data_IF_760023125778
#
_entry.id   IF_760023125778
#
_cell.length_a   1.000
_cell.length_b   1.000
_cell.length_c   1.000
_cell.angle_alpha   90.00
_cell.angle_beta   90.00
_cell.angle_gamma   90.00
#
_symmetry.space_group_name_H-M   'P 1'
#
loop_
_entity.id
_entity.type
_entity.pdbx_description
1 polymer ?
#
# COMPACT_ATOMS: atom_id res chain seq x y z
N UNK A 1 49.58 -1.84 14.36
CA UNK A 1 49.79 -1.07 13.02
C UNK A 1 48.14 0.11 13.29
N UNK A 2 48.08 1.39 14.05
CA UNK A 2 47.02 2.12 13.96
C UNK A 2 46.74 2.72 12.66
N UNK A 3 45.28 2.15 12.39
CA UNK A 3 44.82 2.43 11.29
C UNK A 3 43.75 3.81 11.52
N UNK A 4 44.50 4.91 11.06
CA UNK A 4 43.93 6.23 11.07
C UNK A 4 42.97 5.88 10.57
N UNK A 5 41.55 6.46 10.68
CA UNK A 5 40.20 6.47 9.87
C UNK A 5 40.46 7.41 8.69
N UNK A 6 40.82 7.08 7.41
CA UNK A 6 40.39 8.40 6.92
C UNK A 6 39.78 9.13 7.12
N UNK A 7 39.10 10.36 7.37
CA UNK A 7 38.12 11.47 7.34
C UNK A 7 37.23 11.04 5.95
N UNK A 8 36.13 11.34 6.01
CA UNK A 8 34.86 10.86 5.24
C UNK A 8 34.87 11.74 3.96
N UNK A 9 36.13 11.70 3.02
CA UNK A 9 36.06 12.50 1.85
C UNK A 9 34.90 13.05 1.08
N UNK A 10 34.24 14.08 1.17
CA UNK A 10 33.39 14.35 0.47
C UNK A 10 33.07 14.03 -1.05
N UNK A 11 34.55 14.61 -1.20
CA UNK A 11 34.79 14.86 -2.96
C UNK A 11 34.30 13.52 -3.59
N UNK A 12 34.99 12.47 -2.58
CA UNK A 12 34.96 11.00 -3.08
C UNK A 12 33.47 10.45 -2.96
N UNK A 13 32.75 10.75 -1.93
CA UNK A 13 31.63 10.57 -1.87
C UNK A 13 30.78 11.07 -3.19
N UNK A 14 30.68 12.30 -3.60
CA UNK A 14 30.25 12.92 -4.27
C UNK A 14 30.24 12.55 -5.29
N UNK A 15 32.15 11.93 -6.01
CA UNK A 15 31.85 11.03 -7.21
C UNK A 15 31.63 9.94 -7.60
N UNK A 16 31.46 9.05 -6.10
CA UNK A 16 31.00 7.73 -6.26
C UNK A 16 29.47 7.54 -6.26
N UNK A 17 28.41 9.02 -5.64
CA UNK A 17 27.24 9.12 -6.19
C UNK A 17 26.98 9.10 -7.29
N UNK A 18 27.49 9.99 -8.09
CA UNK A 18 27.82 10.32 -9.21
C UNK A 18 27.60 9.46 -10.35
N UNK A 19 28.76 8.37 -9.91
CA UNK A 19 28.77 7.10 -10.89
C UNK A 19 28.08 5.94 -10.59
N UNK A 20 27.21 6.22 -10.02
CA UNK A 20 26.23 5.13 -9.18
C UNK A 20 24.78 5.61 -9.89
N UNK A 21 24.56 7.11 -9.89
CA UNK A 21 23.75 7.65 -10.16
C UNK A 21 23.79 7.35 -11.91
N UNK A 22 24.71 7.60 -12.57
CA UNK A 22 24.75 7.61 -13.95
C UNK A 22 24.77 5.82 -14.66
N UNK A 23 25.47 5.22 -13.77
CA UNK A 23 25.28 3.79 -13.76
C UNK A 23 23.60 3.31 -13.58
N UNK A 24 22.86 3.58 -13.34
CA UNK A 24 21.28 3.73 -12.85
C UNK A 24 20.93 4.07 -13.71
N UNK A 25 20.56 4.83 -14.28
CA UNK A 25 20.31 5.61 -15.36
C UNK A 25 20.35 5.20 -16.53
N UNK A 26 21.47 4.40 -17.13
CA UNK A 26 21.76 3.71 -17.90
C UNK A 26 21.17 2.62 -18.45
N UNK A 27 21.44 1.82 -16.90
CA UNK A 27 20.28 0.55 -17.28
C UNK A 27 19.15 0.50 -17.15
N UNK A 28 19.15 0.26 -18.65
CA UNK A 28 17.83 0.31 -18.94
C UNK A 28 16.61 -0.82 -18.15
N UNK A 29 16.92 -1.86 -17.94
CA UNK A 29 16.41 -3.01 -17.30
C UNK A 29 15.73 -2.34 -15.92
N UNK A 30 16.71 -1.70 -15.11
CA UNK A 30 16.72 -1.39 -13.60
C UNK A 30 15.61 -0.69 -13.57
N UNK A 31 16.12 0.87 -14.53
CA UNK A 31 14.61 1.51 -14.76
C UNK A 31 13.56 0.92 -15.35
N UNK A 32 13.30 0.12 -16.10
CA UNK A 32 11.88 -0.33 -16.09
C UNK A 32 11.60 -1.03 -15.61
N UNK A 33 12.11 -1.58 -14.70
CA UNK A 33 11.41 -3.17 -13.79
C UNK A 33 11.39 -1.83 -12.35
N UNK A 34 12.08 -0.98 -12.17
CA UNK A 34 11.78 -0.62 -10.58
C UNK A 34 10.85 0.90 -10.86
N UNK A 35 10.58 1.54 -11.71
CA UNK A 35 10.07 2.40 -12.20
C UNK A 35 8.38 2.00 -13.22
N UNK A 36 8.74 1.78 -14.04
CA UNK A 36 7.66 1.87 -15.19
C UNK A 36 6.58 0.33 -14.79
N UNK A 37 7.41 -0.41 -13.99
CA UNK A 37 6.56 -1.80 -14.04
C UNK A 37 5.80 -1.43 -12.65
N UNK A 38 5.57 -1.19 -11.59
CA UNK A 38 5.17 -0.25 -10.89
C UNK A 38 3.94 0.72 -11.12
N UNK A 39 4.39 1.80 -12.00
CA UNK A 39 3.57 2.45 -12.34
C UNK A 39 2.97 2.11 -13.48
N UNK A 40 2.89 0.90 -14.19
CA UNK A 40 2.03 -0.21 -15.25
C UNK A 40 1.03 -0.54 -14.43
N UNK A 41 1.30 -1.32 -13.39
CA UNK A 41 0.44 -2.01 -12.45
C UNK A 41 -0.52 -0.60 -11.30
N UNK A 42 -0.11 0.46 -11.25
CA UNK A 42 -1.09 1.51 -11.24
C UNK A 42 -2.10 1.92 -11.74
N UNK A 43 -1.26 2.08 -13.16
CA UNK A 43 -2.27 2.28 -14.15
C UNK A 43 -3.46 1.36 -14.32
N UNK A 44 -3.20 -0.39 -14.37
CA UNK A 44 -4.02 -1.55 -14.68
C UNK A 44 -4.79 -1.29 -13.53
N UNK A 45 -4.12 -1.99 -12.33
CA UNK A 45 -5.33 -1.59 -11.14
C UNK A 45 -5.89 -0.88 -10.62
N UNK A 46 -5.23 0.60 -10.52
CA UNK A 46 -6.35 1.48 -10.82
C UNK A 46 -7.13 1.95 -12.07
N UNK A 47 -6.86 1.35 -13.21
CA UNK A 47 -7.98 1.49 -14.42
C UNK A 47 -9.42 0.62 -13.93
N UNK A 48 -8.64 -0.83 -13.25
CA UNK A 48 -9.35 -2.31 -12.72
C UNK A 48 -10.56 -1.34 -11.59
N UNK A 49 -10.27 -0.98 -11.11
CA UNK A 49 -10.54 -0.80 -9.49
C UNK A 49 -11.73 0.63 -9.48
N UNK A 50 -11.51 1.31 -10.75
CA UNK A 50 -11.91 2.48 -11.14
C UNK A 50 -14.09 1.92 -11.95
N UNK A 51 -13.86 0.72 -12.58
CA UNK A 51 -14.54 0.13 -12.48
C UNK A 51 -15.41 -0.32 -11.60
N UNK A 52 -15.45 -0.16 -10.82
CA UNK A 52 -16.35 -0.38 -9.42
C UNK A 52 -17.50 -1.51 -8.92
N UNK A 53 -16.93 -2.37 -9.75
CA UNK A 53 -17.39 -3.55 -9.36
C UNK A 53 -17.27 -4.68 -8.18
N UNK A 54 -18.12 -3.94 -7.05
CA UNK A 54 -18.31 -5.10 -5.85
C UNK A 54 -19.62 -5.75 -6.35
N UNK A 55 -19.48 -7.63 -6.69
CA UNK A 55 -20.38 -8.08 -6.81
C UNK A 55 -21.68 -8.07 -6.40
N UNK A 56 -21.54 -7.89 -5.09
CA UNK A 56 -22.85 -7.78 -4.05
C UNK A 56 -22.24 -6.65 -3.00
N UNK A 57 -23.90 -5.56 -3.23
CA UNK A 57 -23.98 -5.06 -2.47
C UNK A 57 -23.75 -5.27 -0.70
N UNK A 58 -22.99 -4.88 -0.06
CA UNK A 58 -23.06 -4.99 1.21
C UNK A 58 -23.85 -4.22 2.51
N UNK A 59 -25.39 -4.71 2.55
CA UNK A 59 -25.91 -4.18 3.47
C UNK A 59 -25.79 -4.59 4.59
N UNK A 60 -25.90 -3.45 5.55
CA UNK A 60 -26.17 -3.94 7.00
C UNK A 60 -27.66 -3.81 7.28
N UNK A 61 -28.40 -4.41 7.57
CA UNK A 61 -30.11 -4.61 8.38
C UNK A 61 -29.68 -4.28 9.69
N UNK A 62 -30.00 -2.82 10.34
CA UNK A 62 -30.35 -2.19 11.59
C UNK A 62 -31.99 -3.22 12.05
N UNK A 63 -32.10 -4.13 13.31
CA UNK A 63 -32.96 -4.76 13.36
C UNK A 63 -33.27 -5.57 12.83
N UNK A 64 -35.03 -5.93 12.82
CA UNK A 64 -35.35 -6.56 11.63
C UNK A 64 -36.22 -5.48 10.68
N UNK A 65 -36.43 -5.75 9.31
CA UNK A 65 -36.20 -5.40 8.16
C UNK A 65 -37.02 -6.41 6.99
N UNK A 66 -38.55 -5.76 7.59
CA UNK A 66 -39.36 -7.10 7.55
C UNK A 66 -40.00 -7.41 5.62
N UNK A 67 -39.21 -6.19 4.95
CA UNK A 67 -38.92 -5.92 3.80
C UNK A 67 -38.16 -6.96 2.81
N UNK A 68 -37.00 -7.00 3.26
CA UNK A 68 -35.59 -7.21 3.19
C UNK A 68 -35.90 -9.14 3.21
N UNK A 69 -36.16 -9.61 4.33
CA UNK A 69 -36.60 -10.97 4.85
C UNK A 69 -37.42 -11.60 3.52
N UNK A 70 -38.15 -10.84 3.41
CA UNK A 70 -39.45 -11.00 2.38
C UNK A 70 -38.43 -11.12 0.94
N UNK A 71 -38.01 -10.38 0.44
CA UNK A 71 -37.24 -9.79 -0.58
C UNK A 71 -35.48 -10.88 -0.88
N UNK A 72 -35.07 -11.05 -0.37
CA UNK A 72 -34.09 -11.72 0.28
C UNK A 72 -34.03 -13.15 -0.07
N UNK A 73 -35.31 -13.75 -0.42
CA UNK A 73 -35.53 -15.15 -0.94
C UNK A 73 -35.84 -15.24 -2.14
N UNK A 74 -36.13 -14.47 -2.92
CA UNK A 74 -36.26 -14.21 -4.20
C UNK A 74 -34.83 -14.71 -5.41
N UNK A 75 -35.32 -15.40 -6.64
CA UNK A 75 -34.18 -15.35 -7.35
C UNK A 75 -33.85 -13.96 -8.08
N UNK A 76 -32.74 -13.26 -8.09
CA UNK A 76 -32.54 -12.77 -8.53
C UNK A 76 -31.71 -11.55 -7.70
N UNK A 77 -32.13 -11.04 -6.10
CA UNK A 77 -31.95 -10.08 -5.54
C UNK A 77 -30.70 -10.86 -4.37
N UNK A 78 -30.98 -12.28 -4.22
CA UNK A 78 -29.91 -12.64 -3.52
C UNK A 78 -28.32 -13.09 -4.08
N UNK A 79 -28.39 -12.83 -5.59
CA UNK A 79 -26.89 -12.64 -6.25
C UNK A 79 -26.17 -11.30 -5.96
N UNK A 80 -26.86 -10.26 -5.82
CA UNK A 80 -26.50 -8.95 -5.93
C UNK A 80 -26.68 -8.33 -4.33
N UNK A 81 -27.20 -8.43 -3.35
CA UNK A 81 -27.36 -8.09 -1.73
C UNK A 81 -26.33 -9.37 -0.90
N UNK A 82 -25.17 -9.06 -0.27
CA UNK A 82 -24.51 -9.29 1.18
C UNK A 82 -25.76 -8.96 2.46
N UNK A 83 -26.27 -9.20 2.73
CA UNK A 83 -27.30 -8.95 4.17
C UNK A 83 -26.16 -9.08 5.17
N UNK A 84 -26.01 -8.22 5.85
CA UNK A 84 -25.75 -8.41 7.36
C UNK A 84 -26.44 -8.02 8.89
N UNK A 85 -26.36 -8.29 9.51
CA UNK A 85 -27.68 -8.13 11.02
C UNK A 85 -26.44 -7.43 12.16
N UNK A 86 -27.06 -6.30 12.67
CA UNK A 86 -26.72 -5.36 13.40
C UNK A 86 -27.10 -4.82 14.58
N UNK A 87 -27.78 -4.84 15.87
CA UNK A 87 -28.76 -4.50 16.54
C UNK A 87 -28.16 -2.85 16.75
N UNK A 88 -27.25 -2.54 16.32
CA UNK A 88 -26.95 -1.16 16.81
C UNK A 88 -27.03 -0.10 16.07
N UNK A 89 -27.69 0.82 15.54
CA UNK A 89 -27.64 1.72 14.63
C UNK A 89 -26.66 2.69 14.50
N UNK A 90 -26.02 2.79 15.63
CA UNK A 90 -24.25 3.77 15.49
C UNK A 90 -23.48 3.10 15.06
N UNK A 91 -23.59 1.65 15.26
CA UNK A 91 -22.46 0.62 14.67
C UNK A 91 -22.64 0.38 13.11
N UNK A 92 -23.61 0.39 12.86
CA UNK A 92 -24.49 -0.37 11.20
C UNK A 92 -23.99 1.58 10.62
N UNK A 93 -24.61 2.26 11.02
CA UNK A 93 -23.84 3.68 10.32
C UNK A 93 -22.21 4.26 10.34
N UNK A 94 -21.71 3.40 11.30
CA UNK A 94 -20.19 3.15 11.15
C UNK A 94 -19.58 2.61 10.29
N UNK A 95 -20.23 1.27 10.14
CA UNK A 95 -19.92 0.48 9.00
C UNK A 95 -19.42 1.05 7.77
N UNK A 96 -20.81 1.89 7.52
CA UNK A 96 -20.94 2.85 5.99
C UNK A 96 -20.23 3.44 5.84
N UNK A 97 -20.00 4.57 6.97
CA UNK A 97 -19.18 5.64 6.89
C UNK A 97 -17.54 4.74 7.08
N UNK A 98 -17.08 3.78 7.73
CA UNK A 98 -16.09 3.39 7.23
C UNK A 98 -15.83 2.69 5.99
N UNK A 99 -17.14 2.33 4.42
CA UNK A 99 -16.86 1.75 3.88
C UNK A 99 -16.98 0.00 4.09
N UNK A 100 -17.44 -0.57 5.36
CA UNK A 100 -17.50 -1.58 5.29
C UNK A 100 -18.55 -2.44 4.98
N UNK A 101 -19.67 -1.47 4.47
CA UNK A 101 -20.55 -1.79 4.02
C UNK A 101 -21.31 -0.66 3.57
N UNK A 102 -21.82 -1.06 2.15
CA UNK A 102 -22.11 0.01 0.99
C UNK A 102 -23.69 0.59 1.72
N UNK A 103 -24.76 0.24 2.25
CA UNK A 103 -25.61 0.58 2.90
C UNK A 103 -26.18 0.56 4.26
N UNK A 104 -27.21 0.77 4.86
CA UNK A 104 -27.54 0.82 6.65
C UNK A 104 -28.90 0.54 6.43
N UNK A 105 -29.58 -0.24 6.42
CA UNK A 105 -31.26 -0.14 6.26
C UNK A 105 -31.75 -0.46 7.67
N UNK A 106 -33.01 0.66 7.38
CA UNK A 106 -33.79 0.67 8.71
C UNK A 106 -35.21 -0.05 8.55
N UNK A 107 -36.46 -0.31 9.33
CA UNK A 107 -37.74 -0.07 9.01
C UNK A 107 -38.25 0.15 10.07
N UNK A 108 -38.65 1.61 9.81
CA UNK A 108 -39.81 1.88 10.90
C UNK A 108 -41.06 2.36 10.66
N UNK A 109 -42.07 1.27 11.22
CA UNK A 109 -43.44 1.26 10.31
C UNK A 109 -43.63 1.26 8.54
N UNK A 110 -43.62 1.86 8.06
CA UNK A 110 -43.80 2.66 6.27
C UNK A 110 -42.94 3.13 5.88
N UNK A 111 -41.71 3.42 6.76
CA UNK A 111 -40.33 4.39 6.14
C UNK A 111 -39.54 3.44 6.29
N UNK A 112 -39.00 3.26 5.39
CA UNK A 112 -37.74 2.33 4.84
C UNK A 112 -36.42 3.64 4.86
N UNK A 113 -35.70 3.59 5.67
CA UNK A 113 -34.38 4.24 5.92
C UNK A 113 -33.28 3.74 5.32
N UNK A 114 -32.64 4.57 4.56
CA UNK A 114 -31.63 3.94 3.96
C UNK A 114 -30.42 4.53 3.81
N UNK A 115 -29.28 4.60 4.81
CA UNK A 115 -27.83 5.39 4.74
C UNK A 115 -26.84 4.73 4.16
N UNK A 116 -26.71 5.68 3.13
CA UNK A 116 -25.07 5.14 2.33
C UNK A 116 -24.58 6.12 1.42
N UNK A 117 -23.30 5.80 1.44
CA UNK A 117 -22.00 6.39 1.26
C UNK A 117 -22.43 7.49 0.09
N UNK A 118 -22.09 8.56 0.12
CA UNK A 118 -21.77 9.45 -1.57
C UNK A 118 -20.42 9.36 -2.22
N UNK A 119 -19.55 8.26 -1.46
CA UNK A 119 -18.13 8.62 -1.84
C UNK A 119 -17.73 7.88 -3.42
N UNK A 120 -18.62 6.77 -3.83
CA UNK A 120 -18.59 5.99 -5.15
C UNK A 120 -20.11 6.76 -5.38
N UNK A 121 -20.13 7.64 -6.57
CA UNK A 121 -21.39 7.94 -6.84
C UNK A 121 -22.05 6.55 -7.93
N UNK A 122 -21.18 5.80 -8.22
CA UNK A 122 -21.98 4.69 -9.38
C UNK A 122 -22.64 3.78 -7.68
N UNK A 123 -21.99 2.92 -7.30
CA UNK A 123 -22.53 2.37 -5.75
C UNK A 123 -23.79 3.22 -4.83
N UNK A 124 -23.50 4.64 -4.77
CA UNK A 124 -24.72 5.42 -4.24
C UNK A 124 -26.00 5.27 -5.70
N UNK A 125 -25.62 5.44 -6.51
CA UNK A 125 -26.89 4.97 -7.57
C UNK A 125 -27.48 3.32 -7.79
N UNK A 126 -26.54 2.94 -7.74
CA UNK A 126 -27.39 1.25 -7.89
C UNK A 126 -28.16 1.16 -5.87
N UNK A 127 -27.53 1.46 -5.41
CA UNK A 127 -28.23 1.18 -4.02
C UNK A 127 -29.53 2.35 -4.11
N UNK A 128 -29.90 3.21 -4.94
CA UNK A 128 -30.80 3.91 -4.68
C UNK A 128 -31.58 3.23 -5.97
N UNK A 129 -31.70 2.81 -6.68
CA UNK A 129 -32.43 1.81 -7.95
C UNK A 129 -32.99 0.68 -6.95
N UNK A 130 -32.02 -0.02 -6.40
CA UNK A 130 -32.48 -0.98 -5.47
C UNK A 130 -33.54 -1.08 -4.75
N UNK A 131 -32.90 0.02 -3.81
CA UNK A 131 -34.33 0.21 -2.90
C UNK A 131 -35.08 1.05 -3.06
N UNK A 132 -35.24 1.74 -3.90
CA UNK A 132 -36.42 1.95 -5.21
C UNK A 132 -37.35 1.12 -5.27
N UNK A 133 -36.23 -0.22 -5.88
CA UNK A 133 -37.30 -1.04 -6.80
C UNK A 133 -37.91 -2.00 -5.99
N UNK A 134 -36.98 -2.31 -4.37
CA UNK A 134 -38.05 -3.12 -3.45
C UNK A 134 -38.83 -2.35 -3.27
N UNK A 135 -39.21 -1.15 -2.68
CA UNK A 135 -40.34 -0.10 -2.38
C UNK A 135 -41.28 -0.37 -3.32
N UNK A 136 -40.95 -0.04 -4.73
CA UNK A 136 -41.66 0.06 -5.48
C UNK A 136 -43.01 -1.46 -5.55
N UNK A 137 -42.10 -2.71 -5.42
CA UNK A 137 -42.61 -4.06 -5.77
C UNK A 137 -43.28 -4.33 -4.04
N UNK A 138 -42.99 -3.76 -3.29
CA UNK A 138 -43.64 -4.16 -2.06
C UNK A 138 -45.43 -3.21 -2.03
N UNK A 139 -44.94 -1.80 -2.91
CA UNK A 139 -46.23 -1.56 -2.73
C UNK A 139 -47.42 -1.93 -3.39
N UNK A 140 -46.81 -2.39 -4.66
CA UNK A 140 -47.76 -3.30 -5.81
C UNK A 140 -48.22 -4.52 -5.02
N UNK A 141 -47.37 -5.13 -4.53
CA UNK A 141 -47.72 -6.42 -3.63
C UNK A 141 -49.09 -6.16 -2.87
N UNK A 142 -49.02 -4.72 -2.08
CA UNK A 142 -50.16 -4.80 -0.95
C UNK A 142 -51.45 -4.22 -1.26
N UNK A 143 -51.93 -3.45 -2.60
CA UNK A 143 -53.13 -2.85 -3.23
C UNK A 143 -53.92 -2.19 -2.27
N UNK A 144 -52.78 -0.99 -1.33
CA UNK A 144 -53.78 -0.47 -0.58
C UNK A 144 -52.81 0.57 -0.53
N UNK A 145 -53.41 1.87 -1.18
CA UNK A 145 -53.18 3.10 -1.75
C UNK A 145 -52.68 4.24 0.17
N UNK A 146 -53.32 3.91 1.12
CA UNK A 146 -53.09 4.02 2.28
C UNK A 146 -52.11 3.69 3.38
N UNK A 147 -51.56 2.62 2.61
CA UNK A 147 -49.97 2.06 3.28
C UNK A 147 -48.94 1.46 2.42
N UNK A 148 -48.65 2.98 1.66
CA UNK A 148 -47.34 2.66 0.73
C UNK A 148 -46.17 3.11 1.89
N UNK A 149 -44.94 2.22 1.13
CA UNK A 149 -43.86 2.10 1.53
C UNK A 149 -43.29 3.66 1.36
N UNK A 150 -42.50 4.92 2.38
CA UNK A 150 -41.57 5.78 1.84
C UNK A 150 -40.33 5.62 1.89
N UNK A 151 -39.24 5.45 1.23
CA UNK A 151 -38.17 5.74 1.03
C UNK A 151 -37.32 6.77 1.30
N UNK A 152 -37.29 6.83 2.45
CA UNK A 152 -35.99 8.12 3.05
C UNK A 152 -34.23 7.91 3.03
N UNK A 153 -33.91 8.24 2.15
CA UNK A 153 -32.73 8.43 1.80
C UNK A 153 -31.69 8.98 2.97
N UNK A 154 -30.85 8.64 3.87
CA UNK A 154 -29.84 9.73 4.85
C UNK A 154 -28.28 9.39 3.49
N UNK A 155 -27.75 10.67 3.19
CA UNK A 155 -25.94 10.56 2.97
C UNK A 155 -25.50 10.40 3.91
N UNK A 156 -24.37 9.48 4.22
CA UNK A 156 -23.50 9.66 5.06
C UNK A 156 -22.25 10.09 4.88
N UNK A 157 -21.77 11.04 5.14
CA UNK A 157 -20.09 11.31 4.79
C UNK A 157 -19.34 10.39 4.97
N UNK A 158 -18.95 9.65 3.93
CA UNK A 158 -17.88 8.21 4.08
C UNK A 158 -16.05 8.98 4.30
N UNK A 159 -15.90 8.85 5.44
CA UNK A 159 -14.58 8.69 5.64
C UNK A 159 -13.38 7.70 4.82
N UNK A 160 -13.98 6.80 3.71
CA UNK A 160 -13.96 5.48 3.58
C UNK A 160 -12.43 5.93 1.96
N UNK A 161 -11.59 5.80 2.34
CA UNK A 161 -10.32 5.95 1.40
C UNK A 161 -11.08 5.20 0.04
N UNK A 162 -11.19 5.90 -1.18
CA UNK A 162 -11.18 5.21 -2.54
C UNK A 162 -10.14 4.12 -2.65
N UNK A 163 -10.90 3.37 -3.49
CA UNK A 163 -9.84 2.17 -3.62
C UNK A 163 -8.50 2.82 -4.06
N UNK A 164 -8.14 3.50 -4.81
CA UNK A 164 -6.88 4.01 -5.35
C UNK A 164 -6.20 4.74 -4.01
N UNK A 165 -6.63 5.38 -3.17
CA UNK A 165 -6.00 5.64 -1.79
C UNK A 165 -5.58 4.85 -1.23
N UNK A 166 -5.99 3.43 -1.56
CA UNK A 166 -5.07 2.09 -0.61
C UNK A 166 -4.31 2.15 -1.80
N UNK A 167 -4.42 1.98 -2.82
CA UNK A 167 -3.43 0.99 -3.62
C UNK A 167 -2.47 1.93 -4.00
N UNK A 168 -2.30 3.42 -4.04
CA UNK A 168 -1.10 4.39 -4.42
C UNK A 168 0.16 3.86 -3.34
N UNK A 169 -0.54 4.07 -2.13
CA UNK A 169 0.64 4.31 -0.56
C UNK A 169 1.21 2.44 -0.94
N UNK A 170 0.00 1.41 -1.42
CA UNK A 170 0.50 -0.07 -1.35
C UNK A 170 1.59 -0.26 -2.44
N UNK A 171 1.08 0.01 -3.69
CA UNK A 171 2.16 0.24 -4.96
C UNK A 171 3.57 0.20 -4.66
N UNK A 172 3.17 2.29 -3.94
CA UNK A 172 4.72 2.52 -4.12
C UNK A 172 5.65 2.07 -2.82
N UNK A 173 4.65 1.57 -1.67
CA UNK A 173 5.57 0.78 -0.90
C UNK A 173 6.17 0.29 -1.35
N UNK A 174 5.66 -1.03 -2.55
CA UNK A 174 6.18 -1.83 -2.85
C UNK A 174 6.96 -1.87 -3.95
N UNK A 175 7.00 -1.01 -4.79
CA UNK A 175 8.18 -0.44 -6.04
C UNK A 175 9.51 -0.12 -4.99
N UNK A 176 9.11 0.58 -3.71
CA UNK A 176 10.53 1.29 -3.33
C UNK A 176 11.53 -0.22 -2.61
N UNK A 177 10.44 -1.00 -1.96
CA UNK A 177 10.71 -1.85 -1.32
C UNK A 177 11.47 -2.45 -1.92
N UNK A 178 10.94 -3.49 -3.67
CA UNK A 178 11.61 -4.08 -4.11
C UNK A 178 12.95 -3.56 -5.06
N UNK A 179 12.59 -1.74 -5.64
CA UNK A 179 14.01 -1.27 -5.83
C UNK A 179 14.92 -1.36 -5.03
N UNK A 180 14.93 -0.35 -3.73
CA UNK A 180 15.78 -0.88 -2.82
C UNK A 180 16.86 -2.35 -2.77
N UNK A 181 15.64 -3.36 -2.70
CA UNK A 181 16.15 -4.77 -2.33
C UNK A 181 17.03 -5.22 -3.47
N UNK A 182 16.24 -4.82 -4.73
CA UNK A 182 17.18 -5.20 -5.78
C UNK A 182 18.46 -4.50 -6.13
N UNK A 183 18.30 -3.72 -5.94
CA UNK A 183 19.50 -2.96 -6.38
C UNK A 183 20.69 -2.60 -5.56
N UNK A 184 20.39 -3.05 -4.56
CA UNK A 184 21.58 -3.14 -3.56
C UNK A 184 22.02 -4.71 -3.33
N UNK A 185 21.13 -5.54 -3.50
CA UNK A 185 21.66 -6.93 -3.47
C UNK A 185 22.34 -7.43 -4.91
N UNK A 186 22.10 -6.70 -6.32
CA UNK A 186 22.49 -6.73 -7.38
C UNK A 186 23.78 -6.07 -7.51
N UNK A 187 23.71 -5.17 -7.24
CA UNK A 187 25.08 -3.98 -7.01
C UNK A 187 26.19 -5.25 -5.98
N UNK A 188 26.25 -5.32 -4.97
CA UNK A 188 27.00 -5.78 -3.91
C UNK A 188 27.46 -7.05 -5.00
N UNK A 189 26.82 -8.06 -5.54
CA UNK A 189 26.95 -8.73 -5.80
C UNK A 189 27.86 -9.14 -7.22
N UNK A 190 27.35 -7.55 -7.65
CA UNK A 190 28.72 -7.39 -9.40
C UNK A 190 29.24 -6.87 -8.56
N UNK A 191 29.55 -5.79 -7.71
CA UNK A 191 30.66 -5.07 -7.36
C UNK A 191 32.09 -6.44 -7.17
N UNK A 192 31.60 -7.81 -6.45
CA UNK A 192 32.38 -8.83 -5.94
C UNK A 192 33.07 -9.72 -7.36
N UNK A 193 31.71 -9.59 -8.55
CA UNK A 193 32.75 -10.13 -9.68
C UNK A 193 33.48 -9.75 -10.70
N UNK A 194 32.85 -8.29 -10.70
CA UNK A 194 34.16 -7.40 -11.17
C UNK A 194 35.14 -6.52 -10.64
N UNK A 195 35.78 -7.49 -9.49
CA UNK A 195 37.03 -6.81 -7.93
C UNK A 195 36.79 -5.64 -8.10
N UNK A 196 35.79 -4.85 -8.04
CA UNK A 196 35.97 -3.50 -7.89
C UNK A 196 35.62 -2.90 -6.46
N UNK A 197 35.39 -4.09 -5.48
CA UNK A 197 36.09 -4.23 -4.21
C UNK A 197 37.11 -4.07 -4.10
N UNK A 198 37.73 -4.95 -4.66
CA UNK A 198 39.66 -5.09 -3.99
C UNK A 198 39.93 -3.88 -4.30
N UNK A 199 39.51 -3.12 -5.82
CA UNK A 199 39.93 -1.90 -6.71
C UNK A 199 39.86 -0.36 -5.25
N UNK A 200 38.43 -0.93 -4.69
CA UNK A 200 38.11 -0.11 -3.53
C UNK A 200 38.94 0.00 -2.45
N UNK A 201 39.38 -0.92 -1.60
CA UNK A 201 40.34 -1.49 -1.14
C UNK A 201 41.69 -0.69 -1.20
N UNK A 202 42.07 -0.66 -2.30
CA UNK A 202 43.55 -0.40 -2.60
C UNK A 202 43.64 1.36 -2.64
N UNK A 203 42.13 1.64 -2.58
CA UNK A 203 42.15 3.70 -2.84
C UNK A 203 41.65 4.27 -1.33
N UNK A 204 41.72 5.24 -1.17
CA UNK A 204 41.76 5.71 0.22
C UNK A 204 40.53 6.13 0.42
N UNK A 205 39.32 5.07 0.00
CA UNK A 205 37.91 5.21 0.33
C UNK A 205 37.55 4.26 1.35
N UNK A 206 36.62 4.41 2.02
CA UNK A 206 36.11 3.58 3.43
C UNK A 206 34.92 3.10 2.87
N UNK A 207 34.42 1.73 3.34
CA UNK A 207 33.74 1.03 3.32
C UNK A 207 32.72 1.62 3.93
N UNK A 208 32.21 2.41 4.72
CA UNK A 208 30.79 3.53 4.79
C UNK A 208 30.54 4.28 4.13
N UNK A 209 32.19 5.10 3.25
CA UNK A 209 31.74 5.81 2.28
C UNK A 209 30.84 5.76 0.97
N UNK A 210 30.96 4.37 0.69
CA UNK A 210 30.71 3.10 -0.44
C UNK A 210 29.22 2.86 0.03
N UNK A 211 28.75 2.96 1.06
CA UNK A 211 27.35 1.91 1.75
C UNK A 211 26.41 3.55 1.48
N UNK A 212 27.06 4.85 1.96
CA UNK A 212 26.43 5.93 2.09
C UNK A 212 26.05 6.60 0.60
N UNK A 213 27.34 6.15 -0.12
CA UNK A 213 26.81 6.47 -1.58
C UNK A 213 26.06 6.30 -2.40
N UNK A 214 25.59 5.04 -2.07
CA UNK A 214 24.88 3.77 -2.34
C UNK A 214 22.76 3.96 -1.66
N UNK A 215 23.26 4.43 -0.40
CA UNK A 215 22.34 5.09 0.06
C UNK A 215 21.60 6.43 -0.39
N UNK A 216 22.78 7.25 -0.68
CA UNK A 216 22.05 8.45 -1.19
C UNK A 216 21.36 8.16 -2.35
N UNK A 217 21.55 7.32 -3.25
CA UNK A 217 21.67 7.13 -4.55
C UNK A 217 20.08 6.30 -4.57
N UNK A 218 19.48 5.55 -3.54
CA UNK A 218 18.68 4.74 -3.20
C UNK A 218 17.48 5.30 -2.92
N UNK A 219 18.13 6.54 -1.71
CA UNK A 219 17.34 7.43 -1.70
C UNK A 219 16.60 8.42 -2.54
N UNK A 220 17.57 9.20 -3.50
CA UNK A 220 16.99 9.65 -4.22
C UNK A 220 16.22 9.24 -5.58
N UNK A 221 16.61 7.94 -6.08
CA UNK A 221 16.13 6.95 -6.34
C UNK A 221 14.04 6.71 -6.03
N UNK A 222 13.94 6.63 -5.05
CA UNK A 222 12.77 6.32 -4.13
C UNK A 222 11.90 7.56 -3.93
N UNK A 223 12.52 9.14 -3.82
CA UNK A 223 12.10 10.13 -4.08
C UNK A 223 11.84 10.28 -5.34
N UNK A 224 12.13 9.99 -6.21
CA UNK A 224 12.03 9.85 -7.85
C UNK A 224 10.63 9.36 -7.92
N UNK A 225 10.93 8.25 -7.71
CA UNK A 225 9.47 7.02 -7.40
C UNK A 225 8.32 7.82 -7.41
N UNK A 226 8.72 8.57 -5.56
CA UNK A 226 7.44 9.19 -5.07
C UNK A 226 6.40 10.09 -5.73
N UNK A 227 7.59 11.05 -6.03
CA UNK A 227 7.32 12.05 -7.02
C UNK A 227 6.49 11.75 -8.31
N UNK A 228 6.84 10.65 -8.82
CA UNK A 228 6.74 10.28 -10.03
C UNK A 228 4.65 9.51 -10.05
N UNK A 229 4.94 8.75 -8.94
CA UNK A 229 3.70 8.16 -8.24
C UNK A 229 2.83 9.05 -7.98
N UNK A 230 2.95 9.86 -7.13
CA UNK A 230 1.86 11.17 -6.69
C UNK A 230 1.01 12.47 -7.96
N UNK A 231 2.64 12.24 -8.82
CA UNK A 231 2.32 12.94 -9.71
C UNK A 231 1.12 12.58 -10.89
N UNK A 232 1.33 11.31 -10.98
CA UNK A 232 0.63 10.12 -12.05
C UNK A 232 -1.11 9.63 -10.90
N UNK A 233 -0.83 9.65 -9.63
CA UNK A 233 -2.62 9.16 -8.98
C UNK A 233 -2.71 10.63 -9.11
N UNK A 234 -2.12 11.80 -8.79
CA UNK A 234 -3.30 12.91 -8.68
C UNK A 234 -3.96 13.06 -9.48
N UNK A 235 -3.83 12.76 -10.73
CA UNK A 235 -4.52 13.57 -12.06
C UNK A 235 -6.00 12.81 -11.92
N UNK A 236 -6.57 13.79 -12.29
CA UNK A 236 -8.06 13.97 -12.91
C UNK A 236 -8.55 12.40 -12.81
N UNK A 237 -7.71 11.82 -13.53
CA UNK A 237 -8.10 10.40 -13.78
C UNK A 237 -8.04 9.26 -12.80
N UNK A 238 -6.51 9.10 -12.06
CA UNK A 238 -7.02 8.61 -10.68
C UNK A 238 -7.94 9.29 -9.79
N UNK A 239 -7.49 10.57 -9.48
CA UNK A 239 -8.31 11.35 -8.53
C UNK A 239 -8.38 10.61 -7.02
N UNK A 240 -6.54 10.89 -6.65
CA UNK A 240 -5.84 10.67 -5.55
C UNK A 240 -6.05 11.88 -4.74
N UNK A 241 -6.70 12.13 -3.68
CA UNK A 241 -7.14 13.35 -2.52
C UNK A 241 -5.89 12.95 -1.46
N UNK A 242 -5.21 14.14 -1.43
CA UNK A 242 -3.94 14.25 -0.53
C UNK A 242 -4.33 14.38 0.84
N UNK A 243 -4.36 13.83 1.81
CA UNK A 243 -4.43 14.72 3.16
C UNK A 243 -3.22 16.33 3.66
N UNK A 244 -3.64 16.84 4.23
CA UNK A 244 -2.80 17.85 5.06
C UNK A 244 -1.59 17.27 5.27
N UNK A 245 -1.28 16.03 5.76
CA UNK A 245 -0.27 15.33 6.34
C UNK A 245 0.83 14.75 5.50
N UNK A 246 0.54 14.65 3.89
CA UNK A 246 0.81 13.95 3.09
C UNK A 246 2.33 13.82 3.20
N UNK A 247 3.42 14.90 3.22
CA UNK A 247 4.38 15.56 3.67
C UNK A 247 5.39 14.40 4.08
N UNK A 248 4.56 13.89 5.23
CA UNK A 248 5.15 12.77 6.51
C UNK A 248 5.70 11.45 5.46
N UNK A 249 4.78 11.30 4.51
CA UNK A 249 5.09 9.75 3.71
C UNK A 249 6.85 10.39 3.28
N UNK A 250 7.29 11.08 2.92
CA UNK A 250 8.73 11.49 2.67
C UNK A 250 9.35 10.94 3.74
N UNK A 251 9.44 10.74 4.61
CA UNK A 251 10.04 10.36 6.09
C UNK A 251 10.17 9.02 6.21
N UNK A 252 8.61 8.68 6.09
CA UNK A 252 8.34 7.10 5.95
C UNK A 252 9.05 6.44 4.87
N UNK A 253 8.99 7.20 3.51
CA UNK A 253 9.48 6.76 2.41
C UNK A 253 11.17 6.31 2.52
N UNK A 254 11.91 7.07 3.19
CA UNK A 254 13.18 7.09 3.20
C UNK A 254 13.77 6.17 3.94
N UNK A 255 13.19 6.35 5.71
CA UNK A 255 13.45 5.05 6.56
C UNK A 255 13.35 3.79 5.84
N UNK A 256 11.79 3.70 4.84
CA UNK A 256 11.72 2.45 4.42
C UNK A 256 12.41 2.03 3.51
N UNK A 257 13.17 3.30 2.51
CA UNK A 257 14.34 2.61 1.63
C UNK A 257 15.12 2.10 2.13
N UNK A 258 15.92 2.63 3.57
CA UNK A 258 17.33 2.32 4.01
C UNK A 258 17.18 0.72 4.69
N UNK A 259 15.78 0.62 5.10
CA UNK A 259 15.70 -0.77 5.52
C UNK A 259 15.28 -1.84 4.81
N UNK A 260 14.71 -1.81 3.37
CA UNK A 260 14.86 -2.60 2.33
C UNK A 260 16.21 -2.81 1.78
N UNK A 261 16.69 -1.26 1.59
CA UNK A 261 18.39 -1.67 1.27
C UNK A 261 19.61 -2.73 2.30
N UNK A 262 19.16 -2.63 3.69
CA UNK A 262 19.56 -3.04 4.47
C UNK A 262 19.77 -4.92 4.34
N UNK A 263 18.19 -5.12 4.27
CA UNK A 263 17.85 -6.34 3.56
C UNK A 263 18.56 -6.79 1.88
N UNK A 264 18.31 -6.21 0.85
CA UNK A 264 18.98 -6.35 0.01
C UNK A 264 21.26 -6.55 -0.22
N UNK A 265 21.22 -5.53 1.09
CA UNK A 265 22.80 -5.94 1.38
C UNK A 265 22.89 -6.82 1.85
N UNK A 266 22.16 -7.69 2.93
CA UNK A 266 22.27 -8.76 3.75
C UNK A 266 21.79 -10.25 2.73
N UNK A 267 21.16 -10.14 1.51
CA UNK A 267 20.99 -10.92 0.39
C UNK A 267 22.11 -11.04 -0.46
N UNK A 268 22.81 -9.93 -0.95
CA UNK A 268 23.95 -10.04 -1.59
C UNK A 268 25.09 -10.24 -0.88
N UNK A 269 25.10 -10.65 0.80
CA UNK A 269 26.31 -10.88 1.03
C UNK A 269 26.25 -12.43 1.13
N UNK A 270 24.99 -12.85 1.16
CA UNK A 270 25.00 -14.76 0.66
C UNK A 270 25.15 -14.89 -0.67
N UNK A 271 24.43 -13.94 -1.51
CA UNK A 271 24.55 -14.76 -3.05
C UNK A 271 25.93 -14.57 -3.71
N UNK A 272 25.79 -15.84 -4.38
CA UNK A 272 27.08 -16.26 -4.88
C UNK A 272 26.76 -15.72 -6.25
N UNK A 273 25.54 -14.90 -7.13
CA UNK A 273 25.67 -14.74 -8.46
C UNK A 273 24.11 -13.77 -8.02
N UNK A 274 23.97 -12.95 -9.67
CA UNK A 274 23.30 -11.92 -9.45
C UNK A 274 21.72 -12.75 -9.68
N UNK A 275 21.56 -14.08 -10.41
CA UNK A 275 20.38 -14.42 -10.73
C UNK A 275 19.92 -14.89 -8.91
N UNK A 276 20.86 -15.72 -8.10
CA UNK A 276 20.44 -16.11 -7.00
C UNK A 276 20.13 -15.26 -6.39
N UNK A 277 21.08 -13.79 -6.04
CA UNK A 277 20.52 -12.96 -5.47
C UNK A 277 18.79 -12.36 -5.64
N UNK A 278 18.49 -12.51 -7.15
CA UNK A 278 17.15 -11.56 -7.88
C UNK A 278 16.34 -13.11 -7.26
N UNK A 279 16.69 -13.85 -6.94
CA UNK A 279 15.56 -15.31 -6.50
C UNK A 279 15.35 -15.06 -5.11
N UNK A 280 16.42 -15.05 -4.75
CA UNK A 280 16.55 -14.71 -3.12
C UNK A 280 15.26 -13.83 -2.66
N UNK A 281 15.85 -12.39 -3.38
CA UNK A 281 15.18 -11.00 -3.03
C UNK A 281 13.58 -11.40 -3.56
N UNK A 282 13.34 -12.38 -5.03
CA UNK A 282 12.09 -12.30 -5.27
C UNK A 282 11.27 -13.43 -4.15
N UNK A 283 11.91 -14.06 -3.75
CA UNK A 283 11.27 -15.09 -2.67
C UNK A 283 11.15 -14.32 -1.14
N UNK A 284 11.36 -13.31 -1.17
CA UNK A 284 11.47 -12.37 0.28
C UNK A 284 10.47 -11.01 0.22
N UNK A 285 10.41 -10.75 -1.17
CA UNK A 285 9.74 -9.11 -1.61
C UNK A 285 8.17 -9.38 -2.05
N UNK A 286 7.97 -10.93 -2.21
CA UNK A 286 6.78 -10.84 -3.21
C UNK A 286 5.94 -11.38 -2.16
N UNK A 287 6.10 -12.48 -1.11
CA UNK A 287 5.08 -12.75 0.27
C UNK A 287 5.06 -11.58 0.76
N UNK A 288 6.35 -10.24 0.92
CA UNK A 288 6.05 -9.62 1.94
C UNK A 288 5.09 -8.28 1.77
N UNK A 289 4.66 -8.88 -0.32
CA UNK A 289 3.68 -7.62 -0.78
C UNK A 289 2.38 -7.81 -0.68
N UNK A 290 2.00 -9.55 -0.44
CA UNK A 290 0.60 -9.65 -0.38
C UNK A 290 0.54 -9.49 1.23
N UNK A 291 1.52 -10.14 2.14
CA UNK A 291 1.33 -9.76 3.81
C UNK A 291 1.39 -8.53 3.96
N UNK A 292 2.32 -7.88 3.68
CA UNK A 292 2.55 -6.50 4.29
C UNK A 292 1.15 -5.58 3.73
N UNK A 293 -0.10 -5.90 2.68
CA UNK A 293 -1.30 -5.23 2.59
C UNK A 293 -0.76 -3.98 1.24
N UNK A 294 0.09 -4.38 0.52
CA UNK A 294 0.82 -3.52 -0.86
C UNK A 294 -0.64 -4.02 -1.75
N UNK A 295 -1.05 -4.99 -2.29
CA UNK A 295 -2.21 -4.84 -3.07
C UNK A 295 -3.51 -5.49 -2.94
N UNK A 296 -3.97 -5.73 -1.27
CA UNK A 296 -4.58 -6.24 -0.85
C UNK A 296 -5.12 -6.14 0.71
N UNK A 297 -5.86 -4.97 1.12
CA UNK A 297 -6.53 -5.03 2.60
C UNK A 297 -6.31 -5.89 3.41
N UNK A 298 -5.53 -6.34 4.34
CA UNK A 298 -4.89 -6.84 5.12
C UNK A 298 -6.44 -7.02 6.21
N UNK A 299 -7.76 -6.07 6.43
CA UNK A 299 -8.87 -6.18 7.01
C UNK A 299 -9.67 -7.07 6.38
N UNK A 300 -9.48 -7.87 5.17
CA UNK A 300 -10.31 -9.36 4.38
C UNK A 300 -9.48 -10.23 4.56
N UNK A 301 -8.12 -10.32 5.11
CA UNK A 301 -7.23 -11.46 5.13
C UNK A 301 -8.04 -12.24 6.72
N UNK A 302 -7.94 -13.63 6.63
CA UNK A 302 -8.34 -14.41 7.66
C UNK A 302 -6.90 -13.73 8.93
N UNK A 303 -7.34 -13.79 10.20
CA UNK A 303 -6.87 -13.42 11.52
C UNK A 303 -5.39 -13.77 11.85
N UNK A 304 -5.00 -15.08 11.32
CA UNK A 304 -3.70 -15.48 10.87
C UNK A 304 -2.60 -14.81 10.35
N UNK A 305 -3.75 -14.13 9.09
CA UNK A 305 -2.55 -13.72 7.94
C UNK A 305 -2.08 -12.04 8.57
N UNK A 306 -3.29 -11.96 9.65
CA UNK A 306 -3.16 -10.33 10.13
C UNK A 306 -1.70 -10.70 11.14
N UNK A 307 -2.01 -11.55 11.93
CA UNK A 307 -0.77 -11.56 12.61
C UNK A 307 0.34 -11.77 12.42
N UNK A 308 0.53 -12.78 11.15
CA UNK A 308 1.59 -12.55 10.29
C UNK A 308 1.98 -11.52 9.57
N UNK A 309 1.42 -10.27 9.39
CA UNK A 309 1.87 -9.24 8.76
C UNK A 309 2.39 -8.71 9.61
N UNK A 310 2.44 -8.81 10.78
CA UNK A 310 3.09 -7.97 11.86
C UNK A 310 4.54 -8.12 11.82
N UNK A 311 5.35 -9.04 11.51
CA UNK A 311 6.48 -9.42 11.31
C UNK A 311 6.87 -8.91 9.83
N UNK A 312 5.83 -8.30 9.09
CA UNK A 312 6.62 -7.89 7.53
C UNK A 312 6.68 -6.34 7.56
N UNK A 313 8.38 -6.39 7.26
CA UNK A 313 8.88 -4.82 7.27
C UNK A 313 7.62 -3.97 6.17
N UNK A 314 7.28 -4.72 5.45
CA UNK A 314 6.64 -3.88 4.21
C UNK A 314 5.26 -3.37 4.73
N UNK A 315 4.63 -4.27 5.60
CA UNK A 315 3.43 -3.61 6.43
C UNK A 315 3.49 -1.95 7.07
N UNK A 316 4.51 -1.93 7.92
CA UNK A 316 4.95 -0.60 8.04
C UNK A 316 5.19 0.72 7.56
N UNK A 317 5.85 0.32 6.25
CA UNK A 317 6.61 1.02 4.93
C UNK A 317 4.87 1.57 4.68
N UNK A 318 3.84 0.60 3.81
CA UNK A 318 2.35 1.08 3.49
C UNK A 318 1.45 1.59 4.53
N UNK A 319 1.34 0.81 5.61
CA UNK A 319 0.42 1.64 6.58
C UNK A 319 0.94 2.78 7.37
N UNK A 320 2.03 3.34 7.43
CA UNK A 320 2.54 4.46 7.74
C UNK A 320 2.08 5.79 6.34
N UNK A 321 2.45 5.27 5.42
CA UNK A 321 1.81 6.00 4.15
C UNK A 321 1.09 6.22 3.75
N UNK A 322 -0.44 4.97 4.25
CA UNK A 322 -1.62 5.26 3.60
C UNK A 322 -2.13 6.26 5.21
N UNK A 323 -1.72 5.75 6.73
CA UNK A 323 -2.06 6.67 7.85
C UNK A 323 -2.41 8.37 7.31
N UNK A 324 -1.00 8.51 6.66
CA UNK A 324 -0.29 9.72 6.18
C UNK A 324 -1.27 10.79 4.91
N UNK A 325 -1.45 9.53 3.93
CA UNK A 325 -1.58 10.28 2.79
C UNK A 325 -2.96 10.38 2.57
N UNK A 326 -3.69 9.19 2.58
CA UNK A 326 -4.78 8.36 2.66
C UNK A 326 -5.86 8.65 4.08
N UNK A 327 -5.83 8.26 4.88
CA UNK A 327 -6.79 8.23 6.45
C UNK A 327 -6.64 9.51 7.04
N UNK A 328 -5.65 10.29 6.96
CA UNK A 328 -5.69 11.94 7.25
C UNK A 328 -5.71 11.91 8.76
N UNK A 329 -4.66 10.62 9.39
CA UNK A 329 -4.76 10.67 10.85
C UNK A 329 -3.33 11.40 10.86
N UNK A 330 -3.33 12.47 10.50
CA UNK A 330 -2.45 13.55 10.95
C UNK A 330 -0.98 12.90 11.08
N UNK A 331 0.02 13.97 11.53
CA UNK A 331 1.71 13.53 11.07
C UNK A 331 2.17 12.56 12.13
N UNK A 332 1.59 12.45 13.08
CA UNK A 332 2.07 11.70 14.44
C UNK A 332 2.09 10.28 14.08
N UNK A 333 0.73 9.93 13.18
CA UNK A 333 0.18 9.01 12.93
C UNK A 333 1.29 7.66 11.90
N UNK A 334 2.75 8.89 11.36
CA UNK A 334 3.59 8.11 10.94
C UNK A 334 4.75 7.01 11.60
N UNK A 335 4.76 8.45 13.36
CA UNK A 335 6.24 8.02 13.72
C UNK A 335 5.85 6.31 14.38
N UNK A 336 5.31 5.82 15.09
CA UNK A 336 5.76 3.98 15.01
C UNK A 336 6.47 3.48 13.47
N UNK A 337 5.58 3.82 12.28
CA UNK A 337 5.72 3.06 11.67
C UNK A 337 7.65 3.56 11.06
N UNK A 338 7.76 5.21 11.39
CA UNK A 338 9.69 5.59 11.26
C UNK A 338 9.99 4.58 12.05
N UNK A 339 9.97 4.76 13.39
CA UNK A 339 10.70 4.46 14.37
C UNK A 339 10.94 2.62 14.52
N UNK A 340 10.05 1.61 13.70
CA UNK A 340 9.62 0.24 13.49
C UNK A 340 10.71 -0.02 12.04
N UNK A 341 10.83 0.77 11.16
CA UNK A 341 11.83 0.91 10.00
C UNK A 341 12.88 1.50 10.32
N UNK A 342 13.42 2.45 11.45
CA UNK A 342 14.79 2.65 11.60
C UNK A 342 15.40 1.47 12.72
N UNK A 343 14.59 1.21 13.36
CA UNK A 343 15.54 -0.10 14.26
C UNK A 343 15.44 -0.95 13.67
N UNK A 344 14.76 -1.07 12.60
CA UNK A 344 14.99 -2.53 11.46
C UNK A 344 16.64 -2.14 10.66
N UNK A 345 16.19 -1.13 10.33
CA UNK A 345 17.52 -0.49 9.36
C UNK A 345 18.90 -0.87 10.31
N UNK A 346 18.82 -0.39 11.60
CA UNK A 346 19.86 -0.36 12.83
C UNK A 346 20.44 -2.53 12.49
N UNK A 347 19.52 -2.72 12.72
CA UNK A 347 19.49 -4.04 13.02
C UNK A 347 20.16 -4.95 11.88
N UNK A 348 19.31 -4.73 10.80
CA UNK A 348 19.61 -5.60 9.63
C UNK A 348 21.17 -4.79 9.23
N UNK A 349 21.55 -2.94 9.17
CA UNK A 349 22.63 -3.15 8.49
C UNK A 349 23.97 -3.43 9.17
N UNK A 350 23.39 -3.63 10.80
CA UNK A 350 24.64 -4.08 11.58
C UNK A 350 24.71 -5.46 10.99
N UNK A 351 24.01 -6.37 11.15
CA UNK A 351 23.99 -7.70 10.32
C UNK A 351 25.01 -7.89 9.43
N UNK A 352 24.55 -7.53 8.05
CA UNK A 352 24.72 -7.24 7.39
C UNK A 352 26.47 -6.81 6.99
N UNK A 353 26.93 -6.06 7.68
CA UNK A 353 28.08 -5.44 8.05
C UNK A 353 29.13 -6.69 8.90
N UNK A 354 28.01 -7.35 9.96
CA UNK A 354 28.81 -8.37 10.44
C UNK A 354 28.96 -9.66 10.14
N UNK A 355 27.81 -9.71 9.05
CA UNK A 355 28.74 -11.30 7.91
C UNK A 355 29.19 -10.73 6.42
N UNK A 356 29.33 -10.10 6.62
CA UNK A 356 30.01 -9.12 5.10
C UNK A 356 31.44 -9.60 5.70
N UNK A 357 32.33 -10.77 4.78
CA UNK A 357 32.94 -10.99 4.69
C UNK A 357 33.80 -10.37 3.50
N UNK A 358 35.64 -9.59 3.60
CA UNK A 358 35.62 -9.12 2.29
C UNK A 358 37.12 -9.91 1.66
N UNK A 359 37.08 -11.03 2.04
CA UNK A 359 37.80 -12.31 1.79
C UNK A 359 37.36 -13.60 1.38
N UNK A 360 36.37 -14.26 0.82
CA UNK A 360 35.87 -14.89 -0.07
C UNK A 360 35.65 -14.49 -1.59
N UNK A 361 36.85 -14.31 -2.20
CA UNK A 361 37.22 -14.49 -3.23
C UNK A 361 38.17 -14.82 -4.01
#
# INVERSE_FOLDING_TARGET
MAFSSPGMNFTALRSLSRAMLRGFVRDRTALAFSVLLPVLFLVLLGSLYRGGGSPKLTVVEIGNVGLLSRTAGQPGLSGVLAVTHSADRKAAVREVRRGDADAAVQQIGNQLIVHYSIADPTTAGIVQTVFSSIVARADQVRADPAGSYQLLTHQVENTTPKPIQFLVPGLLGWAIASGATFGAAITLVSWRHSKLLHRLRLAPVSTGSVVLAGAGVSLLVALIQMALFLLIATTPFFGLQLTAAWWMAVPVVLCGTLAFMSIGLLIGSFAKTQQAATAIANLIILPMAFLGGAFIPLRFAPVWLQDASYAMPLRYLVTGMQDVMARGEGPGAALPAIGILAVLTAVLMFSAIRVFRWDEI
#
